data_IF_420046243253
#
_entry.id   IF_420046243253
#
_cell.length_a   1.000
_cell.length_b   1.000
_cell.length_c   1.000
_cell.angle_alpha   90.00
_cell.angle_beta   90.00
_cell.angle_gamma   90.00
#
_symmetry.space_group_name_H-M   'P 1'
#
loop_
_entity.id
_entity.type
_entity.pdbx_description
1 polymer ?
#
# COMPACT_ATOMS: atom_id res chain seq x y z
N UNK A 1 -15.97 -7.19 18.96
CA UNK A 1 -15.70 -6.17 18.04
C UNK A 1 -15.85 -6.40 16.79
N UNK A 2 -16.57 -5.95 15.71
CA UNK A 2 -16.60 -6.28 14.60
C UNK A 2 -15.19 -6.06 13.70
N UNK A 3 -15.02 -7.60 12.88
CA UNK A 3 -13.91 -7.82 12.30
C UNK A 3 -13.37 -5.97 11.13
N UNK A 4 -12.14 -5.80 11.26
CA UNK A 4 -11.63 -4.79 10.27
C UNK A 4 -12.18 -4.44 8.97
N UNK A 5 -12.58 -4.02 8.35
CA UNK A 5 -13.14 -4.26 7.04
C UNK A 5 -12.17 -3.63 5.80
N UNK A 6 -12.06 -4.49 4.74
CA UNK A 6 -10.68 -4.05 3.31
C UNK A 6 -11.44 -3.78 2.53
N UNK A 7 -11.10 -2.16 1.67
CA UNK A 7 -11.87 -1.60 0.62
C UNK A 7 -10.47 -1.56 -0.42
N UNK A 8 -10.74 -2.08 -1.21
CA UNK A 8 -9.86 -2.48 -2.45
C UNK A 8 -9.64 -1.11 -3.40
N UNK A 9 -9.13 -0.42 -3.56
CA UNK A 9 -9.21 0.88 -5.40
C UNK A 9 -8.42 0.27 -6.10
N UNK A 10 -8.86 -0.31 -6.89
CA UNK A 10 -8.06 -0.38 -8.48
C UNK A 10 -8.20 0.38 -9.28
N UNK A 11 -7.48 1.04 -10.71
CA UNK A 11 -7.75 1.59 -11.26
C UNK A 11 -7.80 0.88 -12.83
N UNK A 12 -8.60 1.08 -14.06
CA UNK A 12 -8.82 1.13 -15.54
C UNK A 12 -8.86 1.46 -16.43
N UNK A 13 -8.39 1.29 -17.51
CA UNK A 13 -8.19 2.17 -18.53
C UNK A 13 -6.69 3.16 -18.65
N UNK A 14 -6.58 3.53 -17.80
CA UNK A 14 -5.49 4.71 -17.81
C UNK A 14 -5.10 4.84 -16.24
N UNK A 15 -3.92 5.41 -16.23
CA UNK A 15 -3.11 6.23 -15.39
C UNK A 15 -3.98 7.38 -15.15
N UNK A 16 -3.35 8.20 -14.08
CA UNK A 16 -3.81 9.73 -13.41
C UNK A 16 -5.10 10.03 -13.66
N UNK A 17 -6.44 9.08 -13.46
CA UNK A 17 -7.75 9.13 -13.22
C UNK A 17 -8.34 9.66 -12.19
N UNK A 18 -7.31 10.12 -11.29
CA UNK A 18 -7.43 10.52 -9.65
C UNK A 18 -7.95 9.41 -8.74
N UNK A 19 -7.60 7.98 -8.54
CA UNK A 19 -7.72 7.11 -7.44
C UNK A 19 -7.16 7.55 -6.50
N UNK A 20 -6.02 8.18 -6.07
CA UNK A 20 -6.15 9.41 -4.86
C UNK A 20 -7.23 9.86 -3.97
N UNK A 21 -7.47 11.03 -4.64
CA UNK A 21 -8.25 12.01 -4.72
C UNK A 21 -10.08 10.78 -4.04
N UNK A 22 -10.36 9.95 -4.65
CA UNK A 22 -11.40 9.06 -4.72
C UNK A 22 -11.10 8.24 -3.33
N UNK A 23 -10.25 7.60 -3.30
CA UNK A 23 -10.25 6.82 -1.92
C UNK A 23 -10.23 8.00 -0.87
N UNK A 24 -9.26 8.83 -1.26
CA UNK A 24 -9.33 10.12 -0.17
C UNK A 24 -11.33 10.46 0.39
N UNK A 25 -11.31 10.90 -0.76
CA UNK A 25 -12.85 11.08 -0.40
C UNK A 25 -14.08 9.78 0.01
N UNK A 26 -13.41 9.28 -0.32
CA UNK A 26 -14.42 8.12 0.32
C UNK A 26 -14.36 7.34 2.07
N UNK A 27 -12.52 7.72 2.21
CA UNK A 27 -12.89 7.57 3.55
C UNK A 27 -12.94 9.00 4.33
N UNK A 28 -13.15 10.32 3.57
CA UNK A 28 -13.47 10.98 4.36
C UNK A 28 -15.06 11.11 4.89
N UNK A 29 -15.79 10.80 3.78
CA UNK A 29 -17.16 10.07 3.77
C UNK A 29 -17.53 9.17 4.87
N UNK A 30 -16.30 8.06 5.05
CA UNK A 30 -16.47 7.19 6.09
C UNK A 30 -16.55 7.96 7.52
N UNK A 31 -15.34 8.52 7.73
CA UNK A 31 -15.23 9.26 8.60
C UNK A 31 -16.24 9.88 9.41
N UNK A 32 -17.17 10.82 8.46
CA UNK A 32 -17.66 11.79 8.37
C UNK A 32 -19.31 10.60 9.29
N UNK A 33 -18.97 9.20 9.19
CA UNK A 33 -20.33 8.32 9.72
C UNK A 33 -19.27 7.71 11.39
N UNK A 34 -18.69 8.39 11.46
CA UNK A 34 -17.67 7.86 13.06
C UNK A 34 -17.06 6.56 12.76
N UNK A 35 -16.76 6.14 11.48
CA UNK A 35 -15.94 5.13 11.22
C UNK A 35 -14.35 5.59 11.93
N UNK A 36 -13.62 4.72 12.38
CA UNK A 36 -11.72 5.11 12.13
C UNK A 36 -11.33 4.16 10.95
N UNK A 37 -11.02 5.34 9.92
CA UNK A 37 -10.27 5.23 8.63
C UNK A 37 -8.81 5.34 8.77
N UNK A 38 -8.05 4.62 7.46
CA UNK A 38 -6.90 4.73 7.29
C UNK A 38 -6.92 4.46 6.00
N UNK A 39 -6.10 4.90 5.13
CA UNK A 39 -5.81 4.81 3.62
C UNK A 39 -4.19 4.01 4.00
N UNK A 40 -4.16 2.84 2.49
CA UNK A 40 -2.67 2.22 2.33
C UNK A 40 -2.61 2.61 0.95
N UNK A 41 -1.57 2.86 -0.06
CA UNK A 41 -0.67 3.24 -0.55
C UNK A 41 0.01 2.49 -1.30
N UNK A 42 -0.18 0.65 -2.16
CA UNK A 42 0.57 0.42 -2.91
C UNK A 42 1.35 0.42 -4.13
N UNK A 43 2.48 0.51 -4.50
CA UNK A 43 2.71 1.35 -5.21
C UNK A 43 3.78 0.37 -5.73
N UNK A 44 3.42 0.23 -7.59
CA UNK A 44 4.06 -0.92 -8.12
C UNK A 44 5.50 -0.97 -8.87
N UNK A 45 6.01 0.32 -8.98
CA UNK A 45 7.94 0.94 -9.11
C UNK A 45 8.69 -0.16 -7.98
N UNK A 46 9.68 -0.30 -8.91
CA UNK A 46 10.74 -1.15 -8.14
C UNK A 46 11.48 -0.45 -6.86
N UNK A 47 11.71 0.73 -7.06
CA UNK A 47 12.24 1.36 -5.77
C UNK A 47 11.71 1.09 -4.62
N UNK A 48 12.69 0.74 -3.53
CA UNK A 48 12.59 0.39 -1.67
C UNK A 48 11.54 1.75 -1.66
N UNK A 49 11.71 2.98 -1.84
CA UNK A 49 11.51 4.24 -1.17
C UNK A 49 11.44 5.40 -2.46
N UNK A 50 11.04 6.20 -1.95
CA UNK A 50 10.51 7.54 -3.41
C UNK A 50 12.32 8.16 -3.05
N UNK A 51 12.67 8.24 -1.86
CA UNK A 51 13.99 8.81 -1.43
C UNK A 51 15.41 9.20 -2.84
N UNK A 52 14.99 8.03 -3.73
CA UNK A 52 15.71 8.17 -5.44
C UNK A 52 15.33 8.47 -6.08
N UNK A 53 14.37 9.03 -6.35
CA UNK A 53 13.77 9.40 -7.41
C UNK A 53 13.88 11.27 -7.42
N UNK A 54 13.87 11.51 -8.88
CA UNK A 54 13.98 12.90 -8.91
C UNK A 54 12.82 13.55 -8.74
N UNK A 55 12.43 14.70 -8.21
CA UNK A 55 11.17 15.21 -7.19
C UNK A 55 10.75 16.21 -8.22
N UNK A 56 11.60 16.52 -8.96
CA UNK A 56 10.73 17.47 -10.24
C UNK A 56 10.36 16.76 -11.29
N UNK A 57 10.80 15.59 -11.43
CA UNK A 57 9.86 14.66 -12.32
C UNK A 57 8.73 13.65 -11.24
N UNK A 58 8.79 13.04 -10.54
CA UNK A 58 8.08 12.14 -9.67
C UNK A 58 7.10 13.06 -9.27
N UNK A 59 7.50 14.16 -8.11
CA UNK A 59 6.73 14.89 -7.29
C UNK A 59 7.34 14.73 -6.14
N UNK A 60 6.89 15.45 -5.21
CA UNK A 60 7.56 15.69 -4.08
C UNK A 60 7.76 14.01 -3.15
N UNK A 61 9.13 14.18 -2.09
CA UNK A 61 8.71 12.83 -1.21
C UNK A 61 7.86 13.15 0.16
N UNK A 62 6.68 12.62 0.43
CA UNK A 62 6.29 12.69 1.80
C UNK A 62 7.13 12.17 2.98
N UNK A 63 7.21 12.57 4.03
CA UNK A 63 7.98 12.25 5.31
C UNK A 63 6.90 12.08 6.34
N UNK A 64 7.03 11.10 6.66
CA UNK A 64 5.41 10.51 7.43
C UNK A 64 6.46 10.72 9.10
N UNK A 65 5.17 11.02 10.07
CA UNK A 65 5.86 10.98 11.60
C UNK A 65 6.65 10.25 12.38
N UNK A 66 6.72 8.90 11.66
CA UNK A 66 7.41 7.79 12.45
C UNK A 66 9.19 8.39 11.23
N UNK A 67 9.21 9.01 10.26
CA UNK A 67 10.56 9.05 9.69
C UNK A 67 10.66 8.36 8.48
N UNK A 68 9.52 7.57 7.64
CA UNK A 68 9.51 7.17 6.68
C UNK A 68 9.30 8.09 5.75
N UNK A 69 10.38 8.07 4.29
CA UNK A 69 10.15 8.60 2.96
C UNK A 69 9.35 7.75 2.35
N UNK A 70 8.18 8.36 1.88
CA UNK A 70 7.07 8.16 1.30
C UNK A 70 6.48 8.76 -0.33
N UNK A 71 5.58 7.71 -1.01
CA UNK A 71 4.99 8.55 -1.80
C UNK A 71 3.90 10.21 -1.32
N UNK A 72 3.95 11.02 -2.64
CA UNK A 72 3.00 12.22 -2.12
C UNK A 72 1.78 11.73 -1.88
N UNK A 73 1.25 11.09 -1.97
CA UNK A 73 -0.37 10.30 -2.06
C UNK A 73 -0.48 10.14 -0.40
N UNK A 74 0.22 10.03 0.59
CA UNK A 74 0.34 10.12 1.75
C UNK A 74 -0.37 11.19 1.91
N UNK A 75 0.83 12.54 1.65
CA UNK A 75 0.41 13.89 2.24
C UNK A 75 -1.08 14.28 1.93
N UNK A 76 -1.66 13.28 0.51
CA UNK A 76 -3.13 13.56 0.49
C UNK A 76 -4.07 13.35 1.33
N UNK A 77 -3.38 12.06 1.54
CA UNK A 77 -4.54 11.24 2.67
C UNK A 77 -4.52 11.79 3.94
N UNK A 78 -3.67 12.24 4.61
CA UNK A 78 -3.05 13.08 5.66
C UNK A 78 -3.80 14.44 6.11
N UNK A 79 -4.22 15.14 4.83
CA UNK A 79 -4.66 16.49 4.30
C UNK A 79 -6.34 16.49 4.21
N UNK A 80 -6.72 15.09 3.86
CA UNK A 80 -7.94 14.54 3.66
C UNK A 80 -8.55 14.24 5.07
N UNK A 81 -8.33 13.31 5.53
CA UNK A 81 -8.70 13.07 6.84
C UNK A 81 -8.12 13.24 8.15
N UNK A 82 -7.19 13.88 8.49
CA UNK A 82 -6.56 14.52 9.21
C UNK A 82 -6.50 13.51 10.38
N UNK A 83 -5.26 12.73 9.72
CA UNK A 83 -4.95 11.22 10.93
C UNK A 83 -3.56 11.30 10.24
N UNK A 84 -2.29 10.84 10.95
CA UNK A 84 -1.27 10.56 11.00
C UNK A 84 -0.98 8.98 10.10
N UNK A 85 -0.33 9.22 9.14
CA UNK A 85 0.21 7.94 8.52
C UNK A 85 1.42 7.35 8.97
N UNK A 86 2.28 6.41 8.73
CA UNK A 86 3.02 5.76 9.14
C UNK A 86 3.90 4.77 7.82
N UNK A 87 4.64 4.36 8.06
CA UNK A 87 5.52 3.60 7.10
C UNK A 87 4.72 2.74 6.88
N UNK A 88 3.76 2.00 7.37
CA UNK A 88 2.43 1.27 6.92
C UNK A 88 1.61 1.26 6.26
N UNK A 89 1.76 2.72 5.95
CA UNK A 89 0.62 3.12 4.72
C UNK A 89 1.10 3.35 3.16
N UNK A 90 2.26 3.06 2.78
CA UNK A 90 3.11 2.87 1.46
C UNK A 90 3.78 1.62 1.51
N UNK A 91 3.71 0.99 0.34
CA UNK A 91 4.00 0.06 0.62
C UNK A 91 4.85 -0.31 -1.08
N UNK A 92 5.82 -0.47 -1.41
CA UNK A 92 6.16 -0.61 -2.62
C UNK A 92 6.60 -2.07 -3.39
N UNK A 93 6.79 -2.38 -4.53
CA UNK A 93 7.15 -3.69 -5.28
C UNK A 93 9.22 -3.65 -4.91
N UNK A 94 9.14 -2.58 -4.57
CA UNK A 94 10.80 -2.39 -4.40
C UNK A 94 10.80 -3.24 -2.83
N UNK A 95 10.46 -2.56 -1.72
CA UNK A 95 10.29 -3.14 -0.06
C UNK A 95 10.05 -4.70 -0.35
N UNK A 96 8.58 -4.80 -0.83
CA UNK A 96 8.77 -5.99 -0.49
C UNK A 96 9.20 -7.31 -1.50
N UNK A 97 9.84 -7.29 -2.80
CA UNK A 97 10.82 -7.96 -3.00
C UNK A 97 12.11 -8.02 -2.06
N UNK A 98 12.40 -6.78 -1.75
CA UNK A 98 14.08 -6.63 -0.68
C UNK A 98 13.69 -8.03 0.65
N UNK A 99 12.56 -7.31 0.98
CA UNK A 99 12.45 -8.40 2.17
C UNK A 99 12.70 -9.84 1.67
N UNK A 100 11.51 -10.27 1.34
CA UNK A 100 11.70 -11.70 0.49
C UNK A 100 12.70 -11.97 0.03
N UNK A 101 13.56 -11.49 -0.15
CA UNK A 101 15.15 -11.64 -0.34
C UNK A 101 16.02 -11.90 0.36
N UNK A 102 15.85 -11.44 0.91
CA UNK A 102 16.54 -11.02 2.86
C UNK A 102 16.10 -12.50 3.29
N UNK A 103 14.42 -12.33 3.39
CA UNK A 103 14.39 -13.61 4.41
C UNK A 103 14.55 -15.06 3.47
N UNK A 104 14.80 -15.08 2.54
CA UNK A 104 15.22 -16.39 1.74
C UNK A 104 16.89 -16.33 1.89
N UNK A 105 17.48 -15.38 1.73
CA UNK A 105 19.52 -15.40 2.53
C UNK A 105 19.14 -15.98 3.66
N UNK A 106 18.68 -15.21 4.56
CA UNK A 106 18.89 -15.57 6.10
C UNK A 106 18.16 -17.15 5.95
N UNK A 107 17.38 -18.18 5.02
CA UNK A 107 17.16 -19.39 5.05
C UNK A 107 15.88 -19.29 6.08
N UNK A 108 14.97 -18.70 6.31
CA UNK A 108 13.60 -18.63 6.31
C UNK A 108 12.66 -19.44 5.85
N UNK A 109 12.92 -19.24 4.46
CA UNK A 109 12.16 -20.63 3.25
C UNK A 109 12.60 -22.18 3.53
N UNK A 110 13.36 -22.42 4.48
CA UNK A 110 14.23 -23.73 4.56
C UNK A 110 14.56 -24.30 3.53
N UNK A 111 15.28 -23.96 2.52
CA UNK A 111 15.81 -24.28 1.54
C UNK A 111 15.05 -24.44 -0.06
N UNK A 112 13.87 -24.06 -0.06
CA UNK A 112 12.68 -24.13 -0.62
C UNK A 112 12.82 -23.13 -1.65
N UNK A 113 12.49 -23.47 -2.59
CA UNK A 113 12.31 -22.41 -4.16
C UNK A 113 11.21 -21.37 -3.27
N UNK A 114 11.88 -20.10 -3.65
CA UNK A 114 11.48 -18.72 -3.45
C UNK A 114 10.68 -18.56 -5.25
N UNK A 115 9.02 -17.96 -5.01
CA UNK A 115 8.25 -17.77 -6.14
C UNK A 115 7.34 -16.87 -6.18
N UNK A 116 6.71 -15.96 -7.29
CA UNK A 116 5.75 -14.80 -6.42
C UNK A 116 4.63 -15.22 -5.78
N UNK A 117 3.77 -16.91 -6.37
CA UNK A 117 2.80 -17.18 -5.60
C UNK A 117 4.07 -18.50 -4.99
N UNK A 118 3.74 -18.66 -3.49
CA UNK A 118 2.88 -17.69 -2.77
C UNK A 118 3.89 -16.51 -2.56
N UNK A 119 4.77 -16.97 -2.07
CA UNK A 119 5.83 -15.96 -1.57
C UNK A 119 5.49 -14.74 -1.41
N UNK A 120 5.84 -13.98 -2.63
CA UNK A 120 5.83 -12.42 -3.02
C UNK A 120 4.37 -11.93 -2.69
N UNK A 121 3.11 -13.07 -2.93
CA UNK A 121 1.82 -12.88 -2.45
C UNK A 121 1.42 -12.60 -0.94
N UNK A 122 1.96 -13.37 -0.27
CA UNK A 122 1.91 -13.30 0.81
C UNK A 122 2.71 -12.23 1.52
N UNK A 123 3.58 -11.37 1.11
CA UNK A 123 4.60 -10.81 1.56
C UNK A 123 3.36 -9.50 1.57
N UNK A 124 2.77 -9.92 0.84
CA UNK A 124 1.54 -8.41 0.01
C UNK A 124 0.63 -8.73 1.03
N UNK A 125 -0.32 -9.51 0.87
CA UNK A 125 -1.30 -9.77 2.48
C UNK A 125 -0.85 -9.15 3.70
N UNK A 126 0.32 -9.66 4.23
CA UNK A 126 0.40 -9.44 4.90
C UNK A 126 0.85 -7.62 5.63
N UNK A 127 1.33 -7.38 4.63
CA UNK A 127 1.16 -5.70 4.70
C UNK A 127 0.53 -4.94 4.57
N UNK A 128 -1.19 -5.22 3.91
CA UNK A 128 -2.24 -5.45 3.59
C UNK A 128 -3.13 -5.37 4.97
N UNK A 129 -2.85 -6.59 5.60
CA UNK A 129 -3.34 -6.71 7.26
C UNK A 129 -2.55 -6.07 8.30
N UNK A 130 -1.46 -5.37 8.15
CA UNK A 130 -0.34 -5.13 9.17
C UNK A 130 -1.04 -3.96 9.82
N UNK A 131 -2.40 -2.72 9.08
CA UNK A 131 -2.79 -2.18 9.82
C UNK A 131 -4.20 -2.38 10.46
N UNK A 132 -4.79 -3.61 10.25
CA UNK A 132 -5.73 -3.99 10.82
C UNK A 132 -5.45 -4.77 11.58
N UNK A 133 -3.97 -5.04 11.94
CA UNK A 133 -3.98 -5.65 12.87
C UNK A 133 -3.75 -5.07 14.57
N UNK A 134 -3.57 -3.65 14.80
CA UNK A 134 -3.32 -2.46 15.60
C UNK A 134 -4.66 -2.83 16.42
N UNK A 135 -5.45 -2.73 16.01
CA UNK A 135 -6.86 -2.52 16.71
C UNK A 135 -7.32 -1.06 16.42
N UNK A 136 -6.73 -0.51 15.45
CA UNK A 136 -7.14 1.45 15.80
C UNK A 136 -7.60 1.95 14.54
N UNK A 137 -8.03 0.87 13.72
CA UNK A 137 -8.92 1.31 12.57
C UNK A 137 -10.30 0.10 12.05
N UNK A 138 -11.31 0.65 11.69
CA UNK A 138 -12.39 -0.04 11.68
C UNK A 138 -12.71 -0.66 10.18
N UNK A 139 -12.36 0.37 8.93
CA UNK A 139 -11.89 0.36 7.85
C UNK A 139 -10.27 0.77 7.14
N UNK A 140 -10.04 -0.04 6.46
CA UNK A 140 -8.70 0.16 5.32
C UNK A 140 -8.82 0.04 3.76
N UNK A 141 -9.18 0.97 3.43
CA UNK A 141 -8.74 1.67 1.97
C UNK A 141 -7.42 1.12 1.50
N UNK A 142 -7.28 -0.03 0.69
CA UNK A 142 -5.97 -0.29 0.39
C UNK A 142 -6.11 0.32 -1.46
N UNK A 143 -4.97 1.45 -1.47
CA UNK A 143 -4.98 1.74 -2.94
C UNK A 143 -3.69 1.19 -3.85
N UNK A 144 -4.11 0.43 -4.76
CA UNK A 144 -3.42 -0.24 -5.80
C UNK A 144 -3.12 0.59 -6.82
N UNK A 145 -1.99 1.21 -7.00
CA UNK A 145 -1.42 1.81 -7.98
C UNK A 145 -1.04 0.93 -9.20
N UNK A 146 -0.65 1.73 -10.23
CA UNK A 146 -1.00 0.93 -11.60
C UNK A 146 -2.43 1.11 -11.98
N UNK A 147 -2.51 0.43 -13.42
CA UNK A 147 -3.12 -0.17 -14.30
C UNK A 147 -3.65 -1.93 -14.58
N UNK A 148 -5.16 -1.97 -14.13
CA UNK A 148 -5.24 -3.31 -14.10
C UNK A 148 -5.29 -3.90 -15.60
N UNK A 149 -4.00 -4.90 -16.15
CA UNK A 149 -3.92 -5.06 -17.35
C UNK A 149 -2.75 -5.18 -17.51
N UNK A 150 -1.79 -4.21 -16.69
CA UNK A 150 -0.37 -3.82 -16.85
C UNK A 150 0.33 -5.34 -16.11
N UNK A 151 1.47 -5.47 -16.32
CA UNK A 151 1.92 -6.91 -15.27
C UNK A 151 2.66 -6.02 -14.21
N UNK A 152 3.19 -5.02 -14.03
CA UNK A 152 3.49 -4.36 -12.49
C UNK A 152 2.43 -4.26 -11.48
N UNK A 153 1.23 -4.68 -11.77
CA UNK A 153 0.38 -5.10 -10.75
C UNK A 153 0.09 -6.41 -10.73
N UNK A 154 0.14 -7.10 -11.68
CA UNK A 154 -0.18 -8.65 -11.28
C UNK A 154 -0.04 -9.44 -9.96
N UNK A 155 0.92 -9.00 -8.97
CA UNK A 155 1.01 -9.75 -7.89
C UNK A 155 0.06 -9.01 -6.92
N UNK A 156 -0.19 -7.74 -7.29
CA UNK A 156 -1.06 -7.09 -5.85
C UNK A 156 -2.51 -7.86 -6.33
N UNK A 157 -2.75 -7.53 -7.67
CA UNK A 157 -4.46 -8.15 -8.05
C UNK A 157 -4.41 -9.86 -7.66
N UNK A 158 -3.64 -10.42 -7.58
CA UNK A 158 -3.60 -12.15 -6.97
C UNK A 158 -3.43 -11.66 -5.53
N UNK A 159 -2.77 -10.61 -4.75
CA UNK A 159 -2.61 -11.17 -3.16
C UNK A 159 -4.26 -10.50 -2.97
N UNK A 160 -5.01 -9.22 -3.94
CA UNK A 160 -6.22 -8.64 -3.70
C UNK A 160 -7.63 -10.03 -3.56
N UNK A 161 -7.32 -10.84 -4.62
CA UNK A 161 -7.91 -11.71 -4.92
C UNK A 161 -8.08 -12.79 -3.73
N UNK A 162 -6.48 -13.15 -2.79
CA UNK A 162 -6.70 -14.44 -2.23
C UNK A 162 -7.32 -13.35 -0.46
N UNK A 163 -7.34 -12.37 -0.32
CA UNK A 163 -7.95 -11.53 0.90
C UNK A 163 -9.56 -11.87 1.13
#
# INVERSE_FOLDING_TARGET
MSSVKYIFVTGGVASSLGKGIVSASLAKLLQSQDFRVTIQKFDPYINVDPGTLNPYEHGECFVTDDGAETDLDLGHYERFLNVKTSQANNVTTGRIYQTVIEKERKGDFLGKTVQVIPHITNEIKERMRTLGETGDYDIIITEIGGTVGDIESLPYIESVRQM
#
